data_IF_660681004753
#
_entry.id   IF_660681004753
#
_cell.length_a   1.000
_cell.length_b   1.000
_cell.length_c   1.000
_cell.angle_alpha   90.00
_cell.angle_beta   90.00
_cell.angle_gamma   90.00
#
_symmetry.space_group_name_H-M   'P 1'
#
loop_
_entity.id
_entity.type
_entity.pdbx_description
1 polymer ?
#
# COMPACT_ATOMS: atom_id res chain seq x y z
N UNK A 1 10.62 -0.71 19.83
CA UNK A 1 10.72 0.81 19.12
C UNK A 1 9.19 0.35 18.43
N UNK A 2 8.51 0.90 18.76
CA UNK A 2 7.21 1.38 17.94
C UNK A 2 7.07 2.16 16.89
N UNK A 3 6.99 1.80 15.40
CA UNK A 3 6.84 2.50 14.33
C UNK A 3 5.93 2.74 13.67
N UNK A 4 5.90 4.22 13.52
CA UNK A 4 4.49 5.22 13.17
C UNK A 4 4.72 5.24 11.52
N UNK A 5 3.06 4.76 11.45
CA UNK A 5 2.96 5.06 10.21
C UNK A 5 1.28 6.17 9.66
N UNK A 6 1.64 6.82 8.75
CA UNK A 6 0.55 7.21 7.59
C UNK A 6 0.23 6.85 6.37
N UNK A 7 -1.15 6.09 6.59
CA UNK A 7 -1.52 5.39 4.98
C UNK A 7 -2.78 6.27 4.55
N UNK A 8 -2.70 6.69 3.59
CA UNK A 8 -3.94 7.16 2.94
C UNK A 8 -4.47 6.52 1.77
N UNK A 9 -5.77 6.09 1.44
CA UNK A 9 -6.38 5.40 0.75
C UNK A 9 -7.52 5.64 0.26
N UNK A 10 -8.38 5.12 -0.95
CA UNK A 10 -10.01 5.50 -0.83
C UNK A 10 -10.54 4.48 -0.65
N UNK A 11 -11.82 4.63 0.06
CA UNK A 11 -12.72 4.32 0.49
C UNK A 11 -13.55 2.63 -0.48
N UNK A 12 -13.22 3.25 -1.81
CA UNK A 12 -13.90 2.28 -2.86
C UNK A 12 -12.75 1.81 -3.78
N UNK A 13 -12.56 0.64 -3.90
CA UNK A 13 -12.23 -0.33 -4.46
C UNK A 13 -12.56 -0.21 -5.86
N UNK A 14 -12.62 0.09 -7.07
CA UNK A 14 -13.07 -0.16 -8.62
C UNK A 14 -12.43 -1.22 -9.35
N UNK A 15 -13.07 -2.22 -9.63
CA UNK A 15 -12.34 -2.74 -10.79
C UNK A 15 -12.01 -2.60 -12.01
N UNK A 16 -10.78 -2.68 -12.31
CA UNK A 16 -10.14 -2.53 -13.82
C UNK A 16 -9.28 -1.11 -13.37
N UNK A 17 -9.23 -0.86 -12.10
CA UNK A 17 -8.35 0.67 -11.80
C UNK A 17 -7.52 0.04 -10.93
N UNK A 18 -6.59 0.49 -11.38
CA UNK A 18 -5.20 0.59 -9.87
C UNK A 18 -5.62 1.20 -8.92
N UNK A 19 -5.49 0.35 -7.55
CA UNK A 19 -5.95 0.87 -6.26
C UNK A 19 -4.82 1.78 -5.74
N UNK A 20 -4.91 2.82 -5.76
CA UNK A 20 -3.48 3.84 -4.85
C UNK A 20 -3.74 3.78 -3.36
N UNK A 21 -2.48 3.47 -2.94
CA UNK A 21 -2.13 3.55 -1.63
C UNK A 21 -1.05 4.88 -1.51
N UNK A 22 -1.03 5.83 -0.60
CA UNK A 22 0.48 6.72 -0.39
C UNK A 22 0.48 6.22 1.18
N UNK A 23 1.61 5.61 1.01
CA UNK A 23 2.09 5.64 2.39
C UNK A 23 3.84 5.92 2.95
N UNK A 24 3.53 6.41 4.34
CA UNK A 24 4.66 7.15 4.58
C UNK A 24 4.74 6.36 6.20
N UNK A 25 5.86 5.66 6.54
CA UNK A 25 6.26 5.09 7.63
C UNK A 25 7.47 6.36 8.45
N UNK A 26 7.12 7.57 9.43
CA UNK A 26 7.32 8.01 10.30
C UNK A 26 8.46 7.66 10.68
N UNK A 27 9.61 8.32 10.93
CA UNK A 27 10.57 8.31 11.70
C UNK A 27 11.94 7.37 11.46
N UNK A 28 11.73 6.90 9.95
CA UNK A 28 12.05 5.46 9.58
C UNK A 28 13.40 6.53 9.07
N UNK A 29 14.81 6.06 9.51
CA UNK A 29 15.91 6.23 9.09
C UNK A 29 17.08 5.05 8.03
N UNK A 30 15.76 4.17 7.55
CA UNK A 30 16.33 3.37 6.71
C UNK A 30 15.25 2.95 5.55
N UNK A 31 15.54 2.50 4.32
CA UNK A 31 14.45 2.24 3.67
C UNK A 31 14.16 0.64 3.90
N UNK A 32 12.77 1.06 3.75
CA UNK A 32 11.73 -0.27 4.24
C UNK A 32 11.17 -0.57 3.22
N UNK A 33 10.55 -1.84 3.23
CA UNK A 33 9.88 -3.11 2.30
C UNK A 33 8.55 -3.10 3.01
N UNK A 34 7.53 -2.00 2.14
CA UNK A 34 6.43 -2.31 2.49
C UNK A 34 5.42 -3.23 1.48
N UNK A 35 4.58 -4.06 2.01
CA UNK A 35 3.82 -4.84 1.37
C UNK A 35 1.92 -4.64 1.83
N UNK A 36 1.55 -4.43 0.34
CA UNK A 36 0.46 -4.15 0.26
C UNK A 36 -0.32 -5.17 -0.28
N UNK A 37 -1.87 -5.43 -0.18
CA UNK A 37 -2.78 -6.43 -0.62
C UNK A 37 -4.03 -6.11 -0.68
N UNK A 38 -5.13 -6.21 -1.48
CA UNK A 38 -6.52 -6.68 -1.51
C UNK A 38 -7.05 -7.38 -1.33
N UNK A 39 -7.94 -7.78 -0.18
CA UNK A 39 -8.50 -9.13 0.20
C UNK A 39 -9.94 -8.98 0.14
N UNK A 40 -10.64 -9.89 -0.64
CA UNK A 40 -12.28 -9.52 -0.59
C UNK A 40 -12.59 -11.38 0.06
N UNK A 41 -13.48 -11.12 0.87
CA UNK A 41 -13.97 -12.28 2.22
C UNK A 41 -12.61 -13.38 2.45
N UNK A 42 -11.66 -12.46 2.33
CA UNK A 42 -10.36 -13.10 2.94
C UNK A 42 -9.27 -13.74 2.25
N UNK A 43 -10.06 -13.78 0.39
CA UNK A 43 -9.47 -14.56 -0.43
C UNK A 43 -8.58 -13.13 -0.75
N UNK A 44 -6.77 -13.28 -1.30
CA UNK A 44 -6.63 -12.44 -1.64
C UNK A 44 -6.60 -12.16 -2.88
N UNK A 45 -7.05 -10.62 -3.76
CA UNK A 45 -6.87 -10.44 -5.09
C UNK A 45 -6.27 -10.19 -5.81
N UNK A 46 -4.88 -9.24 -4.92
CA UNK A 46 -3.61 -8.65 -5.35
C UNK A 46 -2.96 -8.30 -4.63
N UNK A 47 -2.22 -7.63 -4.46
CA UNK A 47 -1.19 -6.94 -3.97
C UNK A 47 0.80 -6.63 -4.54
N UNK A 48 1.00 -5.45 -4.01
CA UNK A 48 2.26 -5.21 -4.61
C UNK A 48 3.05 -5.17 -3.41
N UNK A 49 4.71 -4.83 -3.48
CA UNK A 49 5.59 -4.90 -2.94
C UNK A 49 6.49 -3.91 -3.62
N UNK A 50 6.95 -3.22 -2.55
CA UNK A 50 7.99 -1.24 -2.55
C UNK A 50 8.69 -1.60 -1.46
N UNK A 51 9.78 -1.02 -1.76
CA UNK A 51 11.20 -0.89 -1.04
C UNK A 51 10.75 1.02 -0.95
N UNK A 52 10.38 1.83 0.20
CA UNK A 52 9.64 2.84 0.66
C UNK A 52 10.77 3.61 0.94
N UNK A 53 11.36 4.87 0.81
CA UNK A 53 11.99 5.77 0.86
C UNK A 53 11.79 6.08 2.15
N UNK A 54 12.82 6.87 3.19
CA UNK A 54 13.23 7.51 4.61
C UNK A 54 12.22 8.47 4.20
N UNK A 55 11.28 8.74 5.47
CA UNK A 55 10.83 9.67 5.49
C UNK A 55 9.86 10.48 4.57
N UNK A 56 9.49 10.06 3.54
CA UNK A 56 8.84 10.28 2.01
C UNK A 56 7.52 9.85 2.16
N UNK A 57 6.89 10.12 1.31
CA UNK A 57 5.40 9.61 0.88
C UNK A 57 5.55 9.01 -0.49
N UNK A 58 5.27 7.55 -0.31
CA UNK A 58 5.18 6.77 -1.04
C UNK A 58 4.14 6.05 -1.90
N UNK A 59 3.92 6.20 -2.95
CA UNK A 59 3.02 5.49 -3.63
C UNK A 59 2.75 4.58 -3.96
N UNK A 60 2.39 3.31 -3.94
CA UNK A 60 1.78 2.35 -4.05
C UNK A 60 0.71 1.40 -4.74
N UNK A 61 0.63 0.91 -6.26
CA UNK A 61 -0.41 0.62 -7.07
C UNK A 61 -0.79 -0.75 -6.73
N UNK A 62 -1.65 -0.83 -6.60
CA UNK A 62 -2.21 -2.07 -6.05
C UNK A 62 -3.12 -2.76 -7.68
N UNK A 63 -2.66 -3.52 -8.48
CA UNK A 63 -3.59 -3.62 -10.20
C UNK A 63 -4.92 -4.60 -9.21
N UNK A 64 -6.37 -3.96 -9.77
CA UNK A 64 -7.29 -4.96 -9.80
C UNK A 64 -8.02 -5.52 -10.70
N UNK A 65 -8.37 -6.21 -11.03
CA UNK A 65 -8.62 -7.10 -11.95
C UNK A 65 -10.12 -7.35 -11.96
N UNK A 66 -10.61 -7.59 -13.33
CA UNK A 66 -12.27 -7.56 -13.86
C UNK A 66 -13.04 -8.54 -13.72
N UNK A 67 -12.18 -9.49 -13.22
CA UNK A 67 -13.13 -10.68 -13.28
C UNK A 67 -14.85 -10.73 -12.71
#
# INVERSE_FOLDING_TARGET
MCRRYLILSSRVVRPGHPYRLSVNVLDNRQPVVVRAALFRDSVRLSGVQRECAENSMNLLEIPVSVN
#
